data_IF_691245839402
#
_entry.id   IF_691245839402
#
_cell.length_a   1.000
_cell.length_b   1.000
_cell.length_c   1.000
_cell.angle_alpha   90.00
_cell.angle_beta   90.00
_cell.angle_gamma   90.00
#
_symmetry.space_group_name_H-M   'P 1'
#
loop_
_entity.id
_entity.type
_entity.pdbx_description
1 polymer ?
#
# COMPACT_ATOMS: atom_id res chain seq x y z
N UNK A 1 33.18 -15.59 30.27
CA UNK A 1 33.18 -15.17 28.15
C UNK A 1 31.99 -14.60 27.94
N UNK A 2 31.80 -13.46 27.96
CA UNK A 2 30.69 -12.34 28.02
C UNK A 2 30.20 -12.83 26.24
N UNK A 3 28.80 -13.21 26.13
CA UNK A 3 27.78 -12.98 25.17
C UNK A 3 27.78 -11.23 25.08
N UNK A 4 28.27 -10.98 23.77
CA UNK A 4 27.94 -9.39 23.31
C UNK A 4 26.85 -9.46 23.39
N UNK A 5 26.32 -8.66 24.10
CA UNK A 5 24.58 -8.18 24.07
C UNK A 5 24.44 -7.46 23.10
N UNK A 6 25.08 -7.56 21.84
CA UNK A 6 24.88 -6.03 20.63
C UNK A 6 23.51 -6.03 19.97
N UNK A 7 22.31 -5.71 20.75
CA UNK A 7 21.37 -4.93 20.35
C UNK A 7 22.06 -3.30 19.89
N UNK A 8 21.64 -3.11 18.78
CA UNK A 8 22.09 -1.94 18.48
C UNK A 8 20.55 -1.38 19.20
N UNK A 9 21.00 -0.13 19.44
CA UNK A 9 19.90 1.19 19.86
C UNK A 9 19.41 1.68 18.95
N UNK A 10 17.57 1.65 18.62
CA UNK A 10 16.91 2.47 17.38
C UNK A 10 17.64 3.35 17.16
N UNK A 11 18.17 4.42 17.90
CA UNK A 11 19.29 5.52 16.99
C UNK A 11 20.68 4.76 16.21
N UNK A 12 20.80 4.02 16.93
CA UNK A 12 22.57 3.41 15.77
C UNK A 12 21.79 2.90 14.89
N UNK A 13 20.53 1.58 14.58
CA UNK A 13 19.57 1.70 14.10
C UNK A 13 19.25 2.31 13.04
N UNK A 14 19.00 3.72 12.88
CA UNK A 14 18.70 4.67 12.20
C UNK A 14 19.50 5.50 11.22
N UNK A 15 20.75 5.48 12.24
CA UNK A 15 21.55 6.05 11.42
C UNK A 15 22.35 5.36 10.52
N UNK A 16 22.61 3.77 10.58
CA UNK A 16 22.85 2.84 9.76
C UNK A 16 22.02 3.12 8.33
N UNK A 17 20.46 2.84 8.71
CA UNK A 17 19.31 2.63 7.32
C UNK A 17 19.76 4.31 6.76
N UNK A 18 19.87 5.73 7.26
CA UNK A 18 20.54 6.32 6.31
C UNK A 18 21.36 6.48 5.65
N UNK A 19 22.61 6.08 6.48
CA UNK A 19 23.92 5.58 5.91
C UNK A 19 24.02 5.11 4.71
N UNK A 20 23.19 3.91 4.27
CA UNK A 20 22.67 2.74 3.47
C UNK A 20 21.68 3.37 2.34
N UNK A 21 21.31 4.54 2.55
CA UNK A 21 20.48 5.36 2.11
C UNK A 21 18.85 5.02 1.75
N UNK A 22 18.72 4.10 2.79
CA UNK A 22 17.33 3.37 2.68
C UNK A 22 16.47 3.74 3.65
N UNK A 23 16.82 4.50 4.86
CA UNK A 23 16.01 5.96 5.33
C UNK A 23 15.45 7.27 4.52
N UNK A 24 14.79 7.57 4.27
CA UNK A 24 14.43 8.67 3.62
C UNK A 24 14.21 9.84 4.45
N UNK A 25 14.87 11.41 3.82
CA UNK A 25 15.13 13.00 4.45
C UNK A 25 13.69 12.75 5.19
N UNK A 26 13.77 13.56 6.07
CA UNK A 26 12.74 13.59 7.20
C UNK A 26 12.09 12.24 7.85
N UNK A 27 12.16 11.29 7.49
CA UNK A 27 12.09 9.95 8.53
C UNK A 27 12.42 10.15 9.72
N UNK A 28 11.94 9.11 10.80
CA UNK A 28 12.23 8.42 11.47
C UNK A 28 12.07 6.84 11.99
N UNK A 29 12.98 5.97 11.96
CA UNK A 29 12.86 4.47 12.15
C UNK A 29 11.67 4.39 13.35
N UNK A 30 10.70 3.37 13.14
CA UNK A 30 9.81 2.69 14.16
C UNK A 30 9.70 1.38 14.45
N UNK A 31 9.81 1.03 15.94
CA UNK A 31 9.82 -1.01 15.53
C UNK A 31 8.20 -1.03 15.49
N UNK A 32 7.60 0.02 16.23
CA UNK A 32 5.81 -0.53 16.14
C UNK A 32 5.36 -0.38 14.27
N UNK A 33 3.99 -0.48 14.59
CA UNK A 33 3.26 -0.71 12.83
C UNK A 33 2.04 0.53 13.70
N UNK A 34 2.66 1.90 13.29
CA UNK A 34 1.42 2.57 14.04
C UNK A 34 -0.04 3.01 13.16
N UNK A 35 -1.43 2.82 13.79
CA UNK A 35 -2.40 3.26 13.28
C UNK A 35 -2.78 4.64 12.56
N UNK A 36 -3.20 4.59 11.75
CA UNK A 36 -3.53 5.57 10.84
C UNK A 36 -4.29 5.32 9.73
N UNK A 37 -5.59 5.74 10.03
CA UNK A 37 -6.85 5.43 9.71
C UNK A 37 -7.99 6.49 9.57
N UNK A 38 -8.30 6.61 7.77
CA UNK A 38 -9.76 7.49 7.80
C UNK A 38 -10.61 6.61 7.62
N UNK A 39 -11.91 7.28 8.47
CA UNK A 39 -12.75 6.50 8.74
C UNK A 39 -12.96 5.34 10.16
N UNK A 40 -13.95 4.74 9.82
CA UNK A 40 -14.14 3.45 11.38
C UNK A 40 -13.39 2.39 10.70
N UNK A 41 -12.62 1.55 11.39
CA UNK A 41 -12.55 0.01 10.77
C UNK A 41 -13.73 -0.42 10.63
N UNK A 42 -13.74 -0.95 9.56
CA UNK A 42 -14.73 -2.34 9.07
C UNK A 42 -15.07 -3.29 9.39
N UNK A 43 -16.17 -3.72 10.04
CA UNK A 43 -16.35 -5.30 10.18
C UNK A 43 -16.14 -6.18 9.41
N UNK A 44 -15.42 -7.39 9.29
CA UNK A 44 -15.03 -7.94 8.40
C UNK A 44 -16.41 -9.14 8.38
N UNK A 45 -17.41 -9.58 7.37
CA UNK A 45 -17.72 -10.50 6.80
C UNK A 45 -17.03 -11.34 5.64
N UNK A 46 -16.97 -12.82 5.31
CA UNK A 46 -16.02 -13.04 4.04
C UNK A 46 -17.47 -13.15 3.20
N UNK A 47 -18.84 -13.71 3.84
CA UNK A 47 -20.25 -13.84 3.21
C UNK A 47 -20.49 -13.02 2.46
N UNK A 48 -20.11 -11.31 2.80
CA UNK A 48 -20.53 -10.35 2.46
C UNK A 48 -19.57 -9.26 1.69
N UNK A 49 -17.95 -10.19 1.61
CA UNK A 49 -16.80 -9.25 1.15
C UNK A 49 -16.59 -9.85 -0.28
N UNK A 50 -16.57 -8.52 -1.23
CA UNK A 50 -16.27 -8.56 -2.37
C UNK A 50 -15.16 -7.67 -2.92
N UNK A 51 -14.25 -8.04 -3.92
CA UNK A 51 -13.46 -7.18 -4.84
C UNK A 51 -13.36 -6.96 -6.12
N UNK A 52 -14.15 -5.66 -6.78
CA UNK A 52 -14.55 -5.64 -7.97
C UNK A 52 -13.41 -5.06 -8.91
N UNK A 53 -13.49 -5.54 -9.86
CA UNK A 53 -12.06 -5.22 -11.04
C UNK A 53 -13.03 -4.07 -11.99
N UNK A 54 -12.47 -3.28 -12.73
CA UNK A 54 -13.56 -2.65 -13.49
C UNK A 54 -12.72 -1.51 -14.39
N UNK A 55 -13.20 -1.19 -15.83
CA UNK A 55 -13.05 0.14 -16.32
C UNK A 55 -12.17 -0.45 -17.50
N UNK A 56 -11.07 0.27 -17.80
CA UNK A 56 -10.34 -0.13 -19.15
C UNK A 56 -9.22 -1.43 -18.68
N UNK A 57 -10.88 -2.67 -18.88
CA UNK A 57 -10.09 -3.69 -18.79
C UNK A 57 -10.72 -5.01 -19.89
N UNK A 58 -10.60 -5.98 -19.99
CA UNK A 58 -11.33 -6.93 -21.01
C UNK A 58 -12.27 -7.63 -20.35
N UNK A 59 -11.78 -8.37 -19.09
CA UNK A 59 -12.99 -9.11 -18.24
C UNK A 59 -13.14 -7.89 -17.04
N UNK A 60 -14.66 -8.00 -16.88
CA UNK A 60 -14.69 -7.25 -15.34
C UNK A 60 -14.84 -8.19 -14.73
N UNK A 61 -14.41 -8.24 -13.31
CA UNK A 61 -14.12 -9.52 -12.67
C UNK A 61 -14.82 -8.68 -10.80
N UNK A 62 -15.44 -9.82 -10.13
CA UNK A 62 -16.07 -10.08 -9.16
C UNK A 62 -15.94 -11.17 -7.99
N UNK A 63 -14.74 -11.11 -7.15
CA UNK A 63 -14.10 -12.57 -6.70
C UNK A 63 -14.84 -12.02 -5.17
N UNK A 64 -15.63 -13.12 -4.58
CA UNK A 64 -15.68 -12.98 -3.40
C UNK A 64 -14.22 -13.63 -2.35
N UNK A 65 -14.58 -13.55 -0.81
CA UNK A 65 -13.09 -13.45 -0.26
C UNK A 65 -12.37 -15.01 -0.65
N UNK A 66 -13.37 -16.23 -1.02
CA UNK A 66 -12.83 -18.06 -1.05
C UNK A 66 -12.67 -18.12 -2.39
N UNK A 67 -12.56 -17.48 -3.06
CA UNK A 67 -12.32 -17.12 -4.92
C UNK A 67 -11.05 -16.01 -4.67
N UNK A 68 -11.15 -15.12 -4.05
CA UNK A 68 -9.89 -14.30 -3.83
C UNK A 68 -8.96 -15.75 -3.70
N UNK A 69 -8.82 -15.84 -2.05
CA UNK A 69 -7.73 -16.50 -1.74
C UNK A 69 -7.29 -17.73 -2.14
N UNK A 70 -7.89 -18.19 -3.29
CA UNK A 70 -7.45 -19.21 -4.32
C UNK A 70 -6.38 -18.39 -5.09
N UNK A 71 -6.23 -17.53 -5.57
CA UNK A 71 -4.98 -16.53 -6.43
C UNK A 71 -3.57 -17.20 -6.06
N UNK A 72 -2.77 -17.55 -6.97
CA UNK A 72 -1.59 -17.15 -6.70
C UNK A 72 -0.73 -16.05 -5.85
N UNK A 73 -0.14 -16.35 -4.58
CA UNK A 73 0.11 -15.56 -3.51
C UNK A 73 1.71 -15.78 -3.55
N UNK A 74 2.58 -14.61 -3.29
CA UNK A 74 3.77 -14.65 -3.17
C UNK A 74 3.89 -13.79 -1.51
N UNK A 75 4.74 -13.85 -1.00
CA UNK A 75 5.69 -13.18 -0.04
C UNK A 75 7.14 -12.51 -0.69
N UNK A 76 6.16 -10.98 -0.01
CA UNK A 76 7.72 -9.79 0.10
C UNK A 76 8.61 -9.35 1.03
N UNK A 77 9.98 -9.01 1.14
CA UNK A 77 10.33 -8.27 2.72
C UNK A 77 10.82 -6.67 1.95
N UNK A 78 9.78 -5.55 2.02
CA UNK A 78 10.21 -4.69 1.78
C UNK A 78 10.10 -3.53 3.06
N UNK A 79 10.62 -2.34 2.75
CA UNK A 79 10.25 -0.98 3.68
C UNK A 79 9.09 -0.62 3.32
N UNK A 80 8.84 0.42 4.06
CA UNK A 80 7.19 1.18 4.49
C UNK A 80 7.58 2.36 5.06
N UNK A 81 7.11 3.72 4.50
CA UNK A 81 7.12 4.87 4.71
C UNK A 81 5.83 5.66 5.06
N UNK A 82 5.58 5.92 5.83
CA UNK A 82 4.47 6.42 6.31
C UNK A 82 4.51 8.67 6.29
N UNK A 83 3.73 9.44 5.63
CA UNK A 83 3.65 10.56 5.69
C UNK A 83 3.85 11.27 7.02
N UNK A 84 3.43 10.60 7.73
CA UNK A 84 3.85 11.24 9.37
C UNK A 84 5.15 11.13 9.87
N UNK A 85 5.81 10.98 9.10
CA UNK A 85 7.15 11.14 9.22
C UNK A 85 8.14 9.57 9.98
N UNK A 86 7.10 8.73 10.06
CA UNK A 86 7.77 7.32 10.36
C UNK A 86 8.09 6.43 9.23
N UNK A 87 9.06 5.61 9.48
CA UNK A 87 9.31 4.16 8.71
C UNK A 87 9.53 3.05 9.46
N UNK A 88 9.09 1.92 8.71
CA UNK A 88 9.28 0.28 9.29
C UNK A 88 9.64 -0.77 8.56
N UNK A 89 11.11 -0.93 8.66
CA UNK A 89 12.10 -1.20 7.72
C UNK A 89 11.77 -2.94 7.81
N UNK A 90 12.23 -3.84 6.64
CA UNK A 90 12.07 -5.72 6.52
C UNK A 90 10.72 -5.70 7.02
N UNK A 91 9.61 -5.19 6.56
CA UNK A 91 8.32 -5.76 6.75
C UNK A 91 8.09 -6.62 5.93
N UNK A 92 7.19 -8.06 6.80
CA UNK A 92 7.18 -9.03 5.93
C UNK A 92 5.62 -9.09 5.25
N UNK A 93 4.93 -9.22 3.88
CA UNK A 93 4.23 -9.30 3.80
C UNK A 93 3.51 -10.23 2.73
N UNK A 94 2.71 -11.02 2.78
CA UNK A 94 1.65 -12.03 1.67
C UNK A 94 0.74 -11.31 1.27
N UNK A 95 0.46 -11.77 -0.44
CA UNK A 95 -0.74 -11.17 -1.18
C UNK A 95 -0.21 -11.64 -2.78
N UNK A 96 -1.54 -11.36 -3.45
CA UNK A 96 -1.67 -12.18 -4.65
C UNK A 96 -0.78 -10.29 -5.23
N UNK A 97 0.71 -10.44 -6.25
CA UNK A 97 0.94 -9.67 -7.03
C UNK A 97 -0.59 -8.74 -8.13
N UNK A 98 0.14 -7.55 -7.88
CA UNK A 98 -0.87 -6.70 -8.66
C UNK A 98 -0.91 -6.61 -10.35
N UNK A 99 0.46 -6.92 -10.70
CA UNK A 99 0.51 -7.88 -12.25
C UNK A 99 -0.46 -8.88 -12.33
N UNK A 100 -0.39 -9.58 -11.47
CA UNK A 100 -1.02 -11.14 -12.25
C UNK A 100 -2.59 -11.10 -11.91
N UNK A 101 -3.22 -10.05 -10.96
CA UNK A 101 -4.27 -9.32 -10.96
C UNK A 101 -4.77 -8.55 -11.99
N UNK A 102 -3.82 -7.98 -12.91
CA UNK A 102 -4.17 -6.95 -14.22
C UNK A 102 -3.54 -8.42 -15.38
N UNK A 103 -3.29 -9.29 -15.55
CA UNK A 103 -3.59 -10.28 -16.57
C UNK A 103 -4.45 -10.84 -16.62
N UNK A 104 -5.03 -11.24 -14.95
CA UNK A 104 -6.74 -12.13 -14.98
C UNK A 104 -7.44 -11.26 -15.72
N UNK A 105 -7.69 -10.04 -15.40
CA UNK A 105 -8.52 -8.64 -16.10
C UNK A 105 -8.59 -8.51 -17.28
N UNK A 106 -7.32 -8.60 -18.04
CA UNK A 106 -7.01 -8.10 -19.37
C UNK A 106 -6.77 -6.90 -19.55
N UNK A 107 -6.29 -6.29 -18.47
CA UNK A 107 -6.04 -4.46 -18.91
C UNK A 107 -5.25 -4.24 -19.48
N UNK A 108 -6.02 -3.02 -20.72
CA UNK A 108 -5.97 -2.74 -21.70
C UNK A 108 -5.07 -1.44 -21.91
N UNK A 109 -3.63 -1.83 -22.67
CA UNK A 109 -2.59 -0.73 -22.99
C UNK A 109 -2.82 0.88 -22.51
N UNK A 110 -3.47 0.98 -22.88
CA UNK A 110 -4.74 2.47 -22.95
C UNK A 110 -4.55 3.12 -21.33
N UNK A 111 -4.89 1.91 -20.51
CA UNK A 111 -4.66 2.08 -18.74
C UNK A 111 -3.63 3.16 -18.34
N UNK A 112 -3.86 4.13 -17.67
CA UNK A 112 -2.82 5.13 -17.26
C UNK A 112 -2.40 4.78 -15.15
N UNK A 113 -3.63 4.82 -14.93
CA UNK A 113 -3.98 4.68 -13.49
C UNK A 113 -4.87 3.69 -12.54
N UNK A 114 -4.67 3.32 -11.41
CA UNK A 114 -5.39 2.58 -10.96
C UNK A 114 -5.79 3.33 -9.53
N UNK A 115 -7.50 3.19 -9.49
CA UNK A 115 -7.89 3.93 -8.43
C UNK A 115 -8.20 2.91 -7.43
N UNK A 116 -8.04 2.82 -6.49
CA UNK A 116 -8.61 2.04 -5.64
C UNK A 116 -9.63 2.40 -4.68
N UNK A 117 -10.79 2.12 -4.37
CA UNK A 117 -11.88 2.19 -3.86
C UNK A 117 -12.29 1.19 -2.54
N UNK A 118 -12.22 2.48 -1.49
CA UNK A 118 -12.32 1.16 -0.45
C UNK A 118 -13.95 1.93 0.52
N UNK A 119 -13.77 1.09 1.39
CA UNK A 119 -15.11 1.19 2.68
C UNK A 119 -14.95 2.51 3.33
N UNK A 120 -16.17 3.28 3.51
CA UNK A 120 -16.15 4.87 3.46
C UNK A 120 -15.83 5.59 2.74
N UNK A 121 -15.70 5.48 1.41
CA UNK A 121 -15.46 6.13 -0.09
C UNK A 121 -14.36 6.66 0.50
N UNK A 122 -13.47 6.08 0.79
CA UNK A 122 -11.79 6.31 0.88
C UNK A 122 -11.44 6.14 -0.70
N UNK A 123 -10.85 6.89 -1.37
CA UNK A 123 -10.06 6.25 -2.63
C UNK A 123 -8.42 7.04 -2.54
N UNK A 124 -7.81 6.49 -3.26
CA UNK A 124 -6.40 7.07 -4.12
C UNK A 124 -6.07 6.42 -5.55
N UNK A 125 -5.18 6.92 -5.86
CA UNK A 125 -4.50 6.78 -7.17
C UNK A 125 -3.17 6.26 -7.44
N UNK A 126 -2.85 5.47 -8.51
CA UNK A 126 -1.71 5.05 -8.45
C UNK A 126 -1.29 5.11 -9.88
N UNK A 127 -0.16 5.59 -10.32
CA UNK A 127 -0.08 5.15 -11.94
C UNK A 127 -0.13 3.75 -11.87
N UNK A 128 -0.38 3.14 -13.66
CA UNK A 128 0.24 2.03 -14.01
C UNK A 128 1.29 1.02 -13.55
N UNK A 129 2.51 2.07 -13.77
CA UNK A 129 3.58 1.98 -13.89
C UNK A 129 4.55 1.47 -12.71
N UNK A 130 3.73 2.40 -11.64
CA UNK A 130 3.92 1.78 -10.39
C UNK A 130 3.14 0.62 -10.02
N UNK A 131 2.01 0.41 -10.18
CA UNK A 131 1.16 -0.94 -10.00
C UNK A 131 1.82 -2.27 -10.36
N UNK A 132 2.41 -1.96 -11.97
CA UNK A 132 3.14 -2.96 -11.90
C UNK A 132 4.43 -3.54 -11.37
N UNK A 133 4.84 -3.03 -10.42
CA UNK A 133 6.05 -3.35 -10.22
C UNK A 133 5.88 -5.18 -9.45
N UNK A 134 7.11 -5.27 -9.66
CA UNK A 134 6.96 -6.70 -9.20
C UNK A 134 6.66 -7.27 -7.22
N UNK A 135 6.91 -5.70 -6.83
CA UNK A 135 6.71 -5.72 -4.68
C UNK A 135 5.06 -4.95 -4.53
N UNK A 136 4.31 -4.99 -5.62
CA UNK A 136 3.09 -4.34 -5.52
C UNK A 136 2.06 -5.46 -5.05
N UNK A 137 1.32 -5.59 -4.50
CA UNK A 137 0.45 -6.66 -3.58
C UNK A 137 -0.85 -6.25 -3.63
N UNK A 138 -2.03 -7.05 -3.94
CA UNK A 138 -2.67 -7.39 -3.29
C UNK A 138 -2.79 -8.14 -1.80
N UNK A 139 -2.37 -7.38 -0.52
CA UNK A 139 -1.61 -8.15 0.48
C UNK A 139 -3.43 -8.32 1.68
N UNK A 140 -3.04 -9.74 2.13
CA UNK A 140 -3.73 -10.15 3.24
C UNK A 140 -3.08 -10.55 4.66
N UNK A 141 -1.68 -10.93 4.27
CA UNK A 141 -1.45 -11.32 5.87
C UNK A 141 -0.18 -10.26 5.99
N UNK A 142 0.50 -9.81 6.91
CA UNK A 142 1.47 -9.28 7.35
C UNK A 142 2.10 -10.49 8.87
N UNK A 143 3.32 -10.34 8.70
CA UNK A 143 4.18 -11.17 9.42
C UNK A 143 3.93 -12.60 9.95
N UNK A 144 3.54 -13.28 8.82
CA UNK A 144 2.66 -14.52 8.75
C UNK A 144 1.59 -14.48 9.23
N UNK A 145 0.92 -13.69 9.76
CA UNK A 145 -0.07 -13.67 10.43
C UNK A 145 -1.59 -12.83 9.15
N UNK A 146 -2.72 -13.35 9.45
CA UNK A 146 -3.69 -12.14 8.96
C UNK A 146 -3.47 -10.75 8.99
N UNK A 147 -3.79 -9.74 8.43
CA UNK A 147 -3.74 -8.61 8.73
C UNK A 147 -4.67 -7.91 9.50
N UNK A 148 -4.18 -7.41 10.54
CA UNK A 148 -5.06 -6.97 11.70
C UNK A 148 -6.12 -5.94 10.83
N UNK A 149 -7.30 -6.07 11.19
CA UNK A 149 -8.63 -4.94 10.63
C UNK A 149 -7.63 -3.39 11.01
N UNK A 150 -6.95 -3.04 11.92
CA UNK A 150 -6.72 -1.89 12.20
C UNK A 150 -5.87 -1.74 11.00
N UNK A 151 -4.97 -2.49 10.23
CA UNK A 151 -4.06 -2.46 9.37
C UNK A 151 -4.43 -2.53 8.48
N UNK A 152 -5.59 -2.56 7.86
CA UNK A 152 -6.56 -2.67 6.53
C UNK A 152 -7.08 -4.11 6.33
N UNK A 153 -7.30 -4.97 6.95
CA UNK A 153 -7.65 -6.20 7.02
C UNK A 153 -9.32 -6.31 6.97
N UNK A 154 -9.75 -7.36 5.78
CA UNK A 154 -8.39 -8.19 5.25
C UNK A 154 -7.80 -7.99 4.17
N UNK A 155 -7.88 -7.13 3.31
CA UNK A 155 -7.57 -6.94 2.02
C UNK A 155 -6.61 -4.65 2.24
N UNK A 156 -5.60 -5.08 1.72
CA UNK A 156 -5.03 -3.78 1.33
C UNK A 156 -4.41 -3.60 0.07
N UNK A 157 -4.15 -2.66 -0.39
CA UNK A 157 -2.99 -2.53 -1.52
C UNK A 157 -2.08 -2.16 -1.02
N UNK A 158 -0.61 -2.69 -1.56
CA UNK A 158 0.85 -2.44 -0.95
C UNK A 158 1.26 -2.19 -1.94
N UNK A 159 1.84 -0.47 -1.69
CA UNK A 159 2.89 0.21 -3.10
C UNK A 159 3.94 0.69 -1.92
N UNK A 160 5.11 -0.25 -1.94
CA UNK A 160 6.14 -0.11 -1.21
C UNK A 160 7.02 1.01 -1.11
N UNK A 161 6.84 1.39 -2.14
CA UNK A 161 8.00 2.62 -2.88
C UNK A 161 7.32 4.15 -2.67
N UNK A 162 5.85 3.80 -2.33
CA UNK A 162 5.28 5.31 -2.12
C UNK A 162 4.89 5.67 -0.96
N UNK A 163 4.85 7.06 -0.64
CA UNK A 163 4.23 6.95 0.96
C UNK A 163 2.76 5.94 1.28
N UNK A 164 3.14 5.58 2.27
CA UNK A 164 2.52 4.64 3.00
C UNK A 164 0.30 4.60 2.76
N UNK A 165 0.06 6.23 2.77
CA UNK A 165 -1.26 6.78 2.13
C UNK A 165 -1.71 5.54 1.01
N UNK A 166 -1.17 5.52 -0.16
CA UNK A 166 -1.24 5.02 -1.67
C UNK A 166 -1.52 3.66 -1.34
N UNK A 167 -0.90 3.16 -0.57
CA UNK A 167 -1.29 1.53 -0.10
C UNK A 167 -2.43 1.45 0.75
N UNK A 168 -3.57 1.33 -0.07
CA UNK A 168 -5.07 1.79 0.46
C UNK A 168 -5.63 0.48 1.25
N UNK A 169 -6.37 1.13 2.79
CA UNK A 169 -6.39 -0.37 3.46
C UNK A 169 -8.39 -0.11 2.90
N UNK A 170 -8.75 -1.42 3.52
CA UNK A 170 -10.21 -2.37 3.26
C UNK A 170 -10.60 -1.63 1.74
N UNK A 171 -9.83 -2.46 0.61
CA UNK A 171 -10.28 -2.25 -0.60
C UNK A 171 -11.10 -2.80 -1.07
N UNK A 172 -12.46 -2.59 -2.12
CA UNK A 172 -13.57 -2.98 -2.47
C UNK A 172 -13.70 -2.90 -4.06
N UNK A 173 -12.96 -2.24 -4.29
CA UNK A 173 -12.93 -2.30 -5.74
C UNK A 173 -11.44 -1.49 -6.22
N UNK A 174 -10.78 -2.10 -7.73
CA UNK A 174 -9.69 -1.42 -8.25
C UNK A 174 -10.37 -1.14 -9.82
N UNK A 175 -10.50 0.45 -10.25
CA UNK A 175 -10.65 1.35 -11.34
C UNK A 175 -9.65 1.28 -12.06
N UNK A 176 -9.15 0.24 -13.36
CA UNK A 176 -8.58 0.83 -14.59
C UNK A 176 -8.87 1.97 -15.14
N UNK A 177 -7.92 3.13 -14.98
CA UNK A 177 -8.79 4.24 -15.46
C UNK A 177 -7.74 4.76 -16.91
N UNK A 178 -8.18 5.26 -17.92
CA UNK A 178 -6.97 6.22 -18.66
C UNK A 178 -6.62 7.74 -18.16
N UNK A 179 -7.19 7.91 -17.26
CA UNK A 179 -6.93 9.33 -16.39
C UNK A 179 -6.84 9.13 -15.27
N UNK A 180 -5.68 10.14 -14.50
CA UNK A 180 -5.90 10.24 -13.57
C UNK A 180 -6.79 10.62 -12.55
N UNK A 181 -7.34 10.12 -11.38
CA UNK A 181 -8.58 10.33 -10.75
C UNK A 181 -7.78 10.86 -9.12
N UNK A 182 -7.45 11.86 -8.69
CA UNK A 182 -6.54 12.22 -7.46
C UNK A 182 -7.90 11.57 -6.51
N UNK A 183 -7.68 10.94 -5.51
CA UNK A 183 -8.12 10.03 -4.35
C UNK A 183 -8.59 11.12 -2.97
N UNK A 184 -8.67 10.54 -1.94
CA UNK A 184 -9.51 11.48 -0.53
C UNK A 184 -8.08 12.34 -0.41
N UNK A 185 -6.87 11.72 0.30
CA UNK A 185 -5.75 12.38 0.48
C UNK A 185 -5.12 14.08 -0.35
N UNK A 186 -4.95 13.52 -1.68
CA UNK A 186 -4.64 13.91 -2.75
C UNK A 186 -5.27 15.23 -3.10
N UNK A 187 -6.55 15.09 -3.04
CA UNK A 187 -7.76 16.70 -3.22
C UNK A 187 -7.63 16.99 -1.78
N UNK A 188 -6.96 16.79 -0.80
CA UNK A 188 -7.18 17.44 0.48
C UNK A 188 -5.24 17.71 0.67
N UNK A 189 -4.84 17.76 -0.19
CA UNK A 189 -3.08 18.20 0.73
C UNK A 189 -2.05 17.59 0.41
N UNK A 190 -2.32 16.36 0.20
CA UNK A 190 -1.37 15.13 -0.27
C UNK A 190 -0.74 15.67 -1.44
N UNK A 191 0.76 15.17 -1.68
CA UNK A 191 0.80 15.24 -2.82
C UNK A 191 0.37 13.89 -3.86
N UNK A 192 0.14 14.44 -5.55
CA UNK A 192 -0.63 13.31 -5.95
C UNK A 192 0.86 12.07 -6.62
N UNK A 193 2.00 12.38 -6.32
CA UNK A 193 2.75 10.90 -6.62
C UNK A 193 3.21 10.30 -5.14
N UNK A 194 4.12 11.41 -4.18
CA UNK A 194 3.62 11.03 -3.18
C UNK A 194 5.45 9.86 -2.69
N UNK A 195 6.46 10.37 -3.48
CA UNK A 195 7.39 10.00 -3.48
C UNK A 195 8.43 9.94 -2.14
N UNK A 196 8.30 9.54 -0.88
CA UNK A 196 9.28 9.68 0.29
C UNK A 196 11.06 10.22 0.09
N UNK A 197 11.46 9.21 -0.78
CA UNK A 197 12.88 9.82 -1.12
C UNK A 197 13.01 11.33 -1.78
N UNK A 198 12.18 11.88 -2.46
CA UNK A 198 11.39 13.77 -3.00
C UNK A 198 11.04 13.96 -1.91
N UNK A 199 10.62 13.80 -0.67
CA UNK A 199 9.74 14.25 0.06
C UNK A 199 8.18 14.97 0.09
N UNK A 200 8.05 14.72 -0.82
CA UNK A 200 6.45 14.50 -1.41
C UNK A 200 5.55 14.11 -1.35
N UNK A 201 5.49 15.06 0.27
CA UNK A 201 4.24 14.75 1.37
C UNK A 201 3.37 15.49 1.22
N UNK A 202 3.22 16.74 0.87
CA UNK A 202 2.56 17.63 0.09
C UNK A 202 2.35 18.23 -1.01
N UNK A 203 1.45 18.38 -1.84
CA UNK A 203 1.26 19.55 -3.09
C UNK A 203 1.78 20.32 -2.97
N UNK A 204 2.58 20.90 -3.94
CA UNK A 204 3.00 22.18 -3.81
C UNK A 204 1.73 23.20 -3.76
N UNK A 205 1.06 23.78 -2.77
CA UNK A 205 0.20 24.93 -2.66
C UNK A 205 0.56 25.51 -1.68
N UNK A 206 1.50 26.46 -1.79
CA UNK A 206 2.58 27.75 -1.53
C UNK A 206 2.90 28.59 -2.79
N UNK A 207 1.75 29.34 -3.19
CA UNK A 207 1.26 30.54 -2.14
C UNK A 207 -0.15 31.25 -2.77
N UNK A 208 -0.90 31.13 -1.94
CA UNK A 208 -2.01 32.41 -2.35
C UNK A 208 -3.31 31.36 -3.43
#
# INVERSE_FOLDING_TARGET
MGVLDTRKTRREREDELRKQGRLPAGQSLTDEFPVLTYGPTPRFNPAAWDLRLFGTITNELRWDWETFQRLPTVQITTDIHCVTRWSKFDTVWEGVQFKHIAELAGMKPETKHIIAHCDYGYTTNVPVEDMLRDNVLLAYKFDGQPLDPEHGGPLRTLVPHLYFWKSAKFVRALEFSVEDKPGFWEVNGYHNYGDPFKEERYSRRGFF
#
